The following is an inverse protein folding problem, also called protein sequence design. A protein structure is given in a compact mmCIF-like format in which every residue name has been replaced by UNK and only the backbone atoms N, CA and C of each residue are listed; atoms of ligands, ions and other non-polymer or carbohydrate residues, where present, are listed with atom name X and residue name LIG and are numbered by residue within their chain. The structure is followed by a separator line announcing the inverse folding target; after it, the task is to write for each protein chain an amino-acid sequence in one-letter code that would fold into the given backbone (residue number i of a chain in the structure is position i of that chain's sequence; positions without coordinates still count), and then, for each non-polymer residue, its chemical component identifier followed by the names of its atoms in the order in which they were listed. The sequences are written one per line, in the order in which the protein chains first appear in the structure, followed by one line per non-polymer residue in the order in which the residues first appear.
data_IF_145008206809
#
_entry.id   IF_145008206809
#
_cell.length_a   1.000
_cell.length_b   1.000
_cell.length_c   1.000
_cell.angle_alpha   90.00
_cell.angle_beta   90.00
_cell.angle_gamma   90.00
#
_symmetry.space_group_name_H-M   'P 1'
#
loop_
_entity.id
_entity.type
_entity.pdbx_description
1 polymer ?
#
# COMPACT_ATOMS: atom_id res chain seq x y z
N UNK A 1 -20.62 11.78 17.19
CA UNK A 1 -19.88 10.56 17.59
C UNK A 1 -18.76 10.70 16.58
N UNK A 2 -17.69 11.30 17.23
CA UNK A 2 -16.11 10.98 16.83
C UNK A 2 -15.89 9.55 16.27
N UNK A 3 -16.06 9.05 15.98
CA UNK A 3 -15.40 7.29 15.81
C UNK A 3 -14.22 7.33 15.47
N UNK A 4 -12.59 7.80 16.45
CA UNK A 4 -11.38 7.88 16.17
C UNK A 4 -11.01 6.97 14.54
N UNK A 5 -10.11 7.78 14.12
CA UNK A 5 -9.79 7.41 12.90
C UNK A 5 -8.95 5.97 13.43
N UNK A 6 -9.14 5.17 12.63
CA UNK A 6 -8.06 3.94 12.65
C UNK A 6 -6.32 4.23 12.93
N UNK A 7 -6.12 4.17 13.92
CA UNK A 7 -4.84 4.71 14.55
C UNK A 7 -3.88 3.30 15.05
N UNK A 8 -2.52 3.12 14.13
CA UNK A 8 -1.89 1.91 15.00
C UNK A 8 -1.38 3.22 16.10
N UNK A 9 -1.24 1.79 17.16
CA UNK A 9 -0.36 2.20 18.47
C UNK A 9 0.93 2.64 18.39
N UNK A 10 1.27 3.49 19.27
CA UNK A 10 2.42 4.46 19.48
C UNK A 10 3.59 2.97 19.44
N UNK A 11 3.21 1.86 20.48
CA UNK A 11 4.29 0.95 20.46
C UNK A 11 4.33 -0.30 19.13
N UNK A 12 3.26 -0.59 18.35
CA UNK A 12 3.29 -0.39 17.24
C UNK A 12 4.00 0.23 16.15
N UNK A 13 3.83 1.25 15.99
CA UNK A 13 4.64 2.20 15.07
C UNK A 13 6.27 1.91 15.30
N UNK A 14 6.39 2.35 16.68
CA UNK A 14 7.92 2.19 16.99
C UNK A 14 8.54 0.42 16.80
N UNK A 15 7.71 -0.39 16.95
CA UNK A 15 8.06 -1.72 16.44
C UNK A 15 8.25 -1.74 14.72
N UNK A 16 7.43 -1.52 14.09
CA UNK A 16 7.95 -1.37 12.70
C UNK A 16 9.33 -0.18 12.13
N UNK A 17 9.23 0.90 13.07
CA UNK A 17 10.76 1.19 13.20
C UNK A 17 11.66 0.68 13.28
N UNK A 18 11.96 -0.19 14.98
CA UNK A 18 13.09 -0.93 15.12
C UNK A 18 13.41 -2.01 14.58
N UNK A 19 12.33 -2.60 13.68
CA UNK A 19 12.22 -4.13 13.33
C UNK A 19 12.45 -4.28 11.27
N UNK A 20 11.83 -3.05 10.97
CA UNK A 20 11.79 -2.82 9.74
C UNK A 20 10.99 -3.71 9.19
N UNK A 21 9.74 -3.71 9.89
CA UNK A 21 9.07 -5.29 9.86
C UNK A 21 7.37 -5.09 10.46
N UNK A 22 6.56 -5.33 9.50
CA UNK A 22 4.64 -5.45 10.32
C UNK A 22 4.64 -6.30 11.37
N UNK A 23 4.51 -5.42 12.13
CA UNK A 23 3.62 -6.71 13.90
C UNK A 23 2.69 -7.38 13.42
N UNK A 24 2.83 -8.93 13.76
CA UNK A 24 2.19 -10.25 13.32
C UNK A 24 1.03 -9.88 13.41
N UNK A 25 0.27 -9.19 14.17
CA UNK A 25 -1.22 -8.65 14.41
C UNK A 25 -1.74 -7.46 13.24
N UNK A 26 -0.78 -6.76 12.81
CA UNK A 26 -0.61 -6.25 11.64
C UNK A 26 -1.42 -6.83 10.09
N UNK A 27 -0.88 -7.63 10.44
CA UNK A 27 -0.22 -8.18 9.06
C UNK A 27 -1.85 -8.53 8.46
N UNK A 28 -2.08 -7.77 6.82
CA UNK A 28 -2.89 -8.98 6.06
C UNK A 28 -2.52 -9.74 4.97
N UNK A 29 -3.92 -10.17 4.69
CA UNK A 29 -3.96 -11.66 3.53
C UNK A 29 -4.22 -10.59 2.01
N UNK A 30 -3.86 -9.63 1.60
CA UNK A 30 -4.66 -8.94 0.81
C UNK A 30 -3.97 -9.59 -0.49
N UNK A 31 -4.59 -9.66 -1.60
CA UNK A 31 -3.82 -9.52 -2.80
C UNK A 31 -4.01 -8.18 -3.25
N UNK A 32 -2.88 -7.57 -4.43
CA UNK A 32 -3.54 -6.23 -5.21
C UNK A 32 -2.18 -6.51 -6.32
N UNK A 33 -2.74 -6.92 -7.38
CA UNK A 33 -2.01 -7.39 -8.56
C UNK A 33 -1.41 -6.09 -8.93
N UNK A 34 -1.30 -4.64 -8.30
CA UNK A 34 -0.86 -3.49 -8.99
C UNK A 34 0.67 -3.68 -7.91
N UNK A 35 0.92 -4.58 -7.31
CA UNK A 35 2.00 -4.68 -6.82
C UNK A 35 2.58 -5.96 -6.98
N UNK A 36 2.36 -6.76 -8.28
CA UNK A 36 2.68 -7.90 -8.95
C UNK A 36 3.65 -8.95 -7.80
N UNK A 37 4.39 -9.25 -7.84
CA UNK A 37 5.16 -10.35 -6.80
C UNK A 37 5.23 -9.87 -5.34
N UNK A 38 4.95 -8.79 -4.94
CA UNK A 38 5.30 -7.89 -3.79
C UNK A 38 4.12 -8.27 -2.97
N UNK A 39 4.56 -8.63 -1.57
CA UNK A 39 2.61 -9.07 -0.79
C UNK A 39 2.32 -7.91 -0.54
N UNK A 40 1.48 -7.60 -0.79
CA UNK A 40 0.52 -6.48 0.86
C UNK A 40 0.92 -7.10 1.89
N UNK A 41 1.74 -6.18 2.64
CA UNK A 41 1.95 -6.80 4.87
C UNK A 41 0.91 -6.12 5.27
N UNK A 42 0.66 -4.55 5.01
CA UNK A 42 -0.15 -3.82 5.85
C UNK A 42 -1.26 -2.84 4.99
N UNK A 43 -1.98 -2.70 5.30
CA UNK A 43 -2.91 -1.59 4.35
C UNK A 43 -4.05 -0.38 5.31
N UNK A 44 -4.08 0.06 5.55
CA UNK A 44 -5.23 1.32 6.20
C UNK A 44 -5.61 2.46 5.25
N UNK A 45 -7.13 2.66 5.41
CA UNK A 45 -7.49 3.50 5.12
C UNK A 45 -7.79 4.42 6.43
N UNK A 46 -7.74 5.96 6.30
CA UNK A 46 -8.41 7.40 6.86
C UNK A 46 -8.59 8.35 5.92
N UNK A 47 -9.66 8.95 6.26
CA UNK A 47 -10.44 9.25 5.09
C UNK A 47 -10.10 9.44 4.05
N UNK A 48 -9.87 10.14 3.16
CA UNK A 48 -9.13 10.09 2.15
C UNK A 48 -8.03 9.47 1.30
N UNK A 49 -7.23 8.97 2.45
CA UNK A 49 -5.63 8.23 2.27
C UNK A 49 -5.92 6.83 2.61
N UNK A 50 -4.82 6.45 1.47
CA UNK A 50 -4.66 4.61 1.94
C UNK A 50 -3.15 4.72 1.98
N UNK A 51 -2.65 4.24 3.20
CA UNK A 51 -1.20 3.77 3.48
C UNK A 51 -1.19 2.04 2.96
N UNK A 52 0.02 1.91 2.57
CA UNK A 52 0.57 0.01 1.86
C UNK A 52 1.68 0.05 2.11
N UNK A 53 2.03 -0.63 2.98
CA UNK A 53 2.83 -1.28 2.88
C UNK A 53 3.23 -3.25 2.44
N UNK A 54 4.14 -3.04 1.59
CA UNK A 54 4.54 -4.29 0.99
C UNK A 54 6.19 -4.53 1.22
N UNK A 55 6.15 -5.76 0.68
CA UNK A 55 7.01 -6.28 1.07
C UNK A 55 8.27 -6.12 -0.16
N UNK A 56 9.10 -5.09 -0.53
CA UNK A 56 9.82 -4.58 -1.26
C UNK A 56 10.83 -3.81 -0.65
N UNK A 57 11.26 -3.78 0.87
CA UNK A 57 12.29 -3.24 1.42
C UNK A 57 12.55 -2.00 0.86
N UNK A 58 13.12 -0.81 0.37
CA UNK A 58 13.40 0.07 0.54
C UNK A 58 12.16 0.76 -1.44
N UNK A 59 11.89 -0.15 -1.91
CA UNK A 59 11.25 -0.04 -3.12
C UNK A 59 9.73 0.97 -3.10
N UNK A 60 9.68 1.75 -3.78
CA UNK A 60 7.94 2.79 -3.74
C UNK A 60 7.92 2.10 -5.18
N UNK A 61 6.46 1.45 -5.04
CA UNK A 61 5.89 1.39 -6.08
C UNK A 61 4.79 2.42 -6.74
N UNK A 62 5.78 3.31 -7.34
CA UNK A 62 4.97 4.05 -7.95
C UNK A 62 3.73 4.40 -8.95
N UNK A 63 4.17 3.44 -9.85
CA UNK A 63 2.55 3.10 -10.46
C UNK A 63 1.50 2.48 -10.41
N UNK A 64 1.75 1.72 -9.18
CA UNK A 64 0.38 1.14 -8.23
C UNK A 64 0.02 2.48 -7.25
N UNK A 65 0.60 3.69 -6.69
CA UNK A 65 0.01 4.53 -6.26
C UNK A 65 -0.74 5.78 -7.05
N UNK A 66 0.02 5.88 -8.52
CA UNK A 66 -0.81 6.81 -9.53
C UNK A 66 -1.68 6.08 -10.17
N UNK A 67 -1.46 4.69 -10.58
CA UNK A 67 -2.90 4.11 -10.59
C UNK A 67 -4.12 4.45 -10.23
N UNK A 68 -3.86 4.40 -8.58
CA UNK A 68 -4.92 4.22 -7.70
C UNK A 68 -5.34 5.70 -7.74
N UNK A 69 -4.43 6.61 -7.95
CA UNK A 69 -4.84 8.22 -7.95
C UNK A 69 -6.06 8.50 -8.95
N UNK A 70 -5.39 7.72 -10.04
CA UNK A 70 -6.20 7.96 -11.38
C UNK A 70 -7.13 7.66 -11.49
N UNK A 71 -7.84 6.41 -10.49
CA UNK A 71 -9.65 6.33 -10.01
C UNK A 71 -10.08 7.05 -9.54
N UNK A 72 -9.55 8.26 -8.85
CA UNK A 72 -10.52 9.25 -7.89
C UNK A 72 -10.72 10.42 -8.42
N UNK A 73 -12.03 11.04 -8.16
CA UNK A 73 -12.57 11.99 -8.89
C UNK A 73 -13.41 12.43 -7.83
N UNK A 74 -13.36 13.95 -8.06
CA UNK A 74 -14.12 14.64 -6.75
C UNK A 74 -15.41 14.39 -7.22
N UNK A 75 -15.50 14.62 -5.83
CA UNK A 75 -17.25 14.51 -5.56
C UNK A 75 -17.95 12.77 -5.81
N UNK A 76 -17.36 12.10 -6.44
CA UNK A 76 -17.10 10.72 -6.16
C UNK A 76 -16.90 9.78 -4.83
N UNK A 77 -17.33 8.75 -4.96
CA UNK A 77 -17.11 7.64 -4.10
C UNK A 77 -15.53 7.61 -4.27
N UNK A 78 -14.71 7.20 -2.92
CA UNK A 78 -13.39 6.76 -3.57
C UNK A 78 -13.24 5.51 -3.97
N UNK A 79 -12.63 5.21 -5.16
CA UNK A 79 -12.39 3.79 -5.68
C UNK A 79 -11.17 3.34 -4.87
N UNK A 80 -11.65 2.20 -3.68
CA UNK A 80 -10.67 1.16 -3.09
C UNK A 80 -10.24 -0.06 -3.77
N UNK A 81 -11.13 -0.06 -4.76
CA UNK A 81 -10.63 -1.67 -5.08
C UNK A 81 -8.89 -1.87 -5.59
N UNK A 82 -8.31 -3.12 -5.89
CA UNK A 82 -7.22 -3.49 -6.19
C UNK A 82 -6.71 -2.63 -7.90
N UNK A 83 -5.60 -2.35 -8.18
CA UNK A 83 -5.29 -1.86 -9.08
C UNK A 83 -4.75 -3.20 -9.99
N UNK A 84 -4.91 -2.74 -11.61
CA UNK A 84 -4.16 -3.51 -12.17
C UNK A 84 -2.92 -4.38 -12.33
N UNK A 85 -2.83 -5.74 -12.97
CA UNK A 85 -1.56 -6.11 -12.87
C UNK A 85 -0.39 -5.05 -13.92
N UNK A 86 -0.81 -4.84 -14.74
CA UNK A 86 -0.07 -3.80 -15.25
C UNK A 86 0.29 -2.14 -14.72
N UNK A 87 0.24 -2.27 -13.37
CA UNK A 87 1.18 -1.32 -12.47
C UNK A 87 1.74 -1.79 -11.67
N UNK A 88 2.41 -3.03 -11.75
CA UNK A 88 3.65 -3.67 -11.27
C UNK A 88 4.12 -4.18 -12.44
N UNK A 89 4.09 -4.28 -13.77
CA UNK A 89 4.81 -4.48 -14.97
C UNK A 89 6.56 -2.84 -15.34
N UNK A 90 6.12 -2.50 -15.09
CA UNK A 90 6.82 -0.89 -15.61
C UNK A 90 8.40 -0.80 -14.46
N UNK A 91 8.35 -1.77 -13.36
CA UNK A 91 9.58 -2.01 -13.01
C UNK A 91 10.55 -2.55 -13.52
N UNK A 92 10.17 -4.01 -14.00
CA UNK A 92 10.74 -4.54 -14.94
C UNK A 92 11.96 -3.97 -16.47
N UNK A 93 11.24 -3.08 -16.69
CA UNK A 93 12.02 -2.69 -17.58
C UNK A 93 13.56 -1.63 -17.15
N UNK A 94 13.51 -1.33 -15.88
CA UNK A 94 14.68 -0.51 -15.24
C UNK A 94 15.80 -2.00 -14.80
N UNK A 95 15.82 -3.11 -15.30
CA UNK A 95 16.23 -4.21 -15.35
C UNK A 95 16.50 -4.92 -16.74
N UNK A 96 16.16 -4.35 -17.70
CA UNK A 96 16.61 -4.55 -19.31
C UNK A 96 18.13 -3.82 -20.07
N UNK A 97 18.15 -2.75 -18.89
CA UNK A 97 19.40 -2.11 -19.35
C UNK A 97 20.08 -1.97 -18.30
N UNK A 98 20.90 -3.71 -18.21
CA UNK A 98 22.40 -3.86 -17.61
C UNK A 98 23.45 -4.74 -18.94
#
# INVERSE_FOLDING_TARGET
SFRGEPQISWDDAMYMVKNEAVPEHLLCKEIDPAFGEHKVLFRRVSNNVRLTIFDGNHDLYEQAALEWLSRQIKGQPISWAPGPASAALDLDSSKLTS
#
